data_IF_446511898064
#
_entry.id   IF_446511898064
#
_cell.length_a   1.000
_cell.length_b   1.000
_cell.length_c   1.000
_cell.angle_alpha   90.00
_cell.angle_beta   90.00
_cell.angle_gamma   90.00
#
_symmetry.space_group_name_H-M   'P 1'
#
loop_
_entity.id
_entity.type
_entity.pdbx_description
1 polymer ?
#
# COMPACT_ATOMS: atom_id res chain seq x y z
N UNK A 1 4.15 10.87 8.99
CA UNK A 1 2.75 10.26 8.26
C UNK A 1 3.50 9.17 7.31
N UNK A 2 2.51 8.51 7.10
CA UNK A 2 2.59 7.61 6.47
C UNK A 2 2.16 7.53 4.98
N UNK A 3 3.08 6.83 3.94
CA UNK A 3 2.51 7.19 2.55
C UNK A 3 2.69 5.97 2.03
N UNK A 4 1.64 5.46 1.02
CA UNK A 4 1.54 4.34 -0.21
C UNK A 4 2.35 4.57 -1.62
N UNK A 5 2.94 5.69 -1.64
CA UNK A 5 3.82 5.79 -2.68
C UNK A 5 4.72 4.80 -3.12
N UNK A 6 5.40 3.66 -1.93
CA UNK A 6 6.22 2.15 -2.33
C UNK A 6 4.89 1.46 -3.24
N UNK A 7 4.02 1.39 -2.50
CA UNK A 7 2.80 0.64 -3.03
C UNK A 7 2.45 0.84 -4.69
N UNK A 8 2.12 2.13 -4.47
CA UNK A 8 2.13 2.61 -6.28
C UNK A 8 2.93 2.24 -7.18
N UNK A 9 4.53 2.35 -6.31
CA UNK A 9 5.82 1.82 -7.56
C UNK A 9 5.63 0.30 -7.40
N UNK A 10 5.52 -0.63 -6.70
CA UNK A 10 5.28 -1.84 -6.42
C UNK A 10 4.22 -2.22 -7.28
N UNK A 11 2.99 -2.27 -7.61
CA UNK A 11 2.04 -2.07 -8.17
C UNK A 11 2.03 -2.29 -9.95
N UNK A 12 3.13 -1.00 -10.12
CA UNK A 12 3.49 -0.54 -11.69
C UNK A 12 4.51 -1.62 -12.00
N UNK A 13 5.43 -1.68 -11.04
CA UNK A 13 6.63 -2.54 -11.53
C UNK A 13 6.00 -4.40 -11.68
N UNK A 14 5.42 -4.80 -11.08
CA UNK A 14 4.17 -6.11 -11.22
C UNK A 14 3.40 -6.29 -12.07
N UNK A 15 3.11 -4.75 -12.71
CA UNK A 15 1.95 -4.66 -14.02
C UNK A 15 0.63 -4.80 -13.15
N UNK A 16 0.65 -4.83 -11.70
CA UNK A 16 -0.80 -5.20 -11.23
C UNK A 16 -1.86 -4.23 -10.91
N UNK A 17 -2.89 -4.04 -11.10
CA UNK A 17 -4.04 -2.76 -10.63
C UNK A 17 -4.36 -2.76 -9.82
N UNK A 18 -4.93 -1.63 -9.08
CA UNK A 18 -5.02 -1.23 -7.62
C UNK A 18 -6.91 -2.33 -7.49
N UNK A 19 -7.58 -2.69 -8.78
CA UNK A 19 -8.72 -3.28 -8.52
C UNK A 19 -8.39 -4.83 -8.59
N UNK A 20 -7.33 -4.93 -9.21
CA UNK A 20 -6.38 -6.58 -8.60
C UNK A 20 -6.19 -6.71 -7.56
N UNK A 21 -5.55 -6.14 -7.07
CA UNK A 21 -5.07 -5.50 -5.61
C UNK A 21 -6.18 -6.20 -4.85
N UNK A 22 -7.14 -5.34 -5.19
CA UNK A 22 -8.47 -5.24 -4.28
C UNK A 22 -8.86 -7.13 -4.03
N UNK A 23 -8.94 -7.73 -5.53
CA UNK A 23 -9.30 -9.02 -5.35
C UNK A 23 -8.41 -9.88 -4.63
N UNK A 24 -7.11 -9.59 -4.86
CA UNK A 24 -5.65 -10.88 -4.14
C UNK A 24 -6.40 -10.73 -2.67
N UNK A 25 -5.97 -9.69 -2.21
CA UNK A 25 -6.21 -9.38 -0.65
C UNK A 25 -7.29 -9.25 -0.13
N UNK A 26 -8.47 -9.75 -1.08
CA UNK A 26 -10.03 -9.63 -0.51
C UNK A 26 -10.66 -8.47 -0.01
N UNK A 27 -9.99 -7.63 -0.18
CA UNK A 27 -10.13 -6.07 0.20
C UNK A 27 -12.12 -5.58 0.12
N UNK A 28 -12.16 -4.82 1.02
CA UNK A 28 -13.25 -3.70 0.99
C UNK A 28 -13.21 -2.76 -0.26
N UNK A 29 -14.10 -1.90 -0.82
CA UNK A 29 -14.04 -0.55 -1.58
C UNK A 29 -13.13 0.18 -0.47
N UNK A 30 -14.04 0.43 0.54
CA UNK A 30 -13.21 1.52 1.91
C UNK A 30 -12.13 1.17 2.07
N UNK A 31 -11.59 0.06 2.05
CA UNK A 31 -9.67 -0.28 2.36
C UNK A 31 -8.94 0.37 1.72
N UNK A 32 -9.18 0.35 -0.08
CA UNK A 32 -8.71 0.49 -1.07
C UNK A 32 -8.60 2.47 -0.77
N UNK A 33 -9.84 2.93 -0.79
CA UNK A 33 -10.39 3.92 -0.73
C UNK A 33 -8.96 4.91 0.60
N UNK A 34 -8.69 4.34 1.56
CA UNK A 34 -7.93 4.52 2.55
C UNK A 34 -6.74 4.57 2.04
N UNK A 35 -6.18 3.44 1.49
CA UNK A 35 -4.73 3.18 0.74
C UNK A 35 -4.23 4.58 -0.21
N UNK A 36 -5.75 4.85 -1.29
CA UNK A 36 -5.57 5.75 -2.24
C UNK A 36 -5.49 7.47 -1.38
N UNK A 37 -5.83 6.94 -0.31
CA UNK A 37 -5.87 8.74 0.58
C UNK A 37 -4.58 8.87 1.62
N UNK A 38 -3.60 7.95 1.45
CA UNK A 38 -2.89 8.02 2.41
C UNK A 38 -3.29 7.15 4.21
N UNK A 39 -4.37 7.19 4.41
CA UNK A 39 -5.11 6.50 5.43
C UNK A 39 -4.49 5.59 5.89
N UNK A 40 -4.27 5.50 7.37
CA UNK A 40 -4.28 3.93 8.10
C UNK A 40 -5.01 2.77 7.96
N UNK A 41 -4.46 1.34 7.52
CA UNK A 41 -5.32 0.64 7.43
C UNK A 41 -4.60 -0.67 8.75
N UNK A 42 -5.26 -1.57 8.87
CA UNK A 42 -4.74 -2.71 9.89
C UNK A 42 -3.30 -3.62 9.33
N UNK A 43 -2.82 -3.88 10.09
CA UNK A 43 -1.63 -4.84 10.04
C UNK A 43 -1.69 -5.66 9.28
N UNK A 44 -2.92 -6.62 9.45
CA UNK A 44 -3.18 -7.46 8.89
C UNK A 44 -3.56 -7.29 7.13
N UNK A 45 -3.91 -5.70 6.66
CA UNK A 45 -4.00 -5.78 5.30
C UNK A 45 -2.40 -5.35 4.85
N UNK A 46 -1.75 -4.99 5.83
CA UNK A 46 -0.36 -4.81 5.11
C UNK A 46 0.37 -5.96 5.12
N UNK A 47 -0.04 -6.98 5.93
CA UNK A 47 0.82 -8.57 5.86
C UNK A 47 -0.34 -9.37 4.19
N UNK A 48 -1.53 -8.92 4.32
CA UNK A 48 -2.03 -10.03 3.46
C UNK A 48 -1.65 -8.80 1.40
N UNK A 49 -1.50 -7.60 1.77
CA UNK A 49 -0.57 -6.94 0.78
C UNK A 49 0.71 -7.92 0.37
N UNK A 50 1.44 -7.83 1.46
CA UNK A 50 3.14 -8.43 1.57
C UNK A 50 2.73 -9.58 0.74
N UNK A 51 2.03 -10.20 1.32
CA UNK A 51 1.96 -11.79 0.86
C UNK A 51 1.94 -11.85 -0.49
N UNK A 52 1.05 -11.23 -0.92
CA UNK A 52 0.15 -11.60 -1.80
C UNK A 52 0.83 -10.81 -3.15
N UNK A 53 1.46 -9.48 -2.85
CA UNK A 53 2.80 -9.36 -4.40
C UNK A 53 4.19 -9.66 -3.81
N UNK A 54 4.14 -10.94 -2.74
CA UNK A 54 5.75 -11.43 -2.35
C UNK A 54 6.62 -10.11 -2.08
N UNK A 55 6.24 -9.16 -1.61
CA UNK A 55 7.07 -8.25 -1.40
C UNK A 55 7.54 -7.66 0.31
N UNK A 56 8.23 -6.74 0.39
CA UNK A 56 8.52 -6.16 1.95
C UNK A 56 7.62 -5.56 2.09
N UNK A 57 7.50 -5.02 3.72
CA UNK A 57 6.68 -4.01 4.17
C UNK A 57 7.36 -2.15 3.33
N UNK A 58 8.68 -2.32 3.17
CA UNK A 58 9.14 -0.75 2.81
C UNK A 58 8.31 -0.70 1.09
N UNK A 59 8.33 -1.75 0.42
CA UNK A 59 7.93 -1.95 -1.11
C UNK A 59 6.15 -1.58 -0.80
N UNK A 60 5.61 -1.08 0.36
CA UNK A 60 4.30 -0.96 0.47
C UNK A 60 3.88 0.26 1.11
N UNK A 61 4.29 0.53 2.18
CA UNK A 61 4.40 1.67 3.33
C UNK A 61 6.00 2.32 3.52
N UNK A 62 5.78 3.91 3.60
CA UNK A 62 7.07 4.30 3.57
C UNK A 62 6.52 5.54 4.84
N UNK A 63 7.22 5.48 6.26
CA UNK A 63 7.33 6.72 7.20
C UNK A 63 7.78 8.06 6.43
N UNK A 64 7.52 9.12 6.34
CA UNK A 64 7.18 10.78 5.65
C UNK A 64 7.83 10.91 6.66
N UNK A 65 8.78 11.60 7.18
CA UNK A 65 9.41 13.00 7.83
C UNK A 65 8.60 14.01 7.31
N UNK A 66 7.86 14.64 8.23
CA UNK A 66 7.87 16.41 7.98
C UNK A 66 8.98 17.05 7.45
N UNK A 67 9.41 17.23 5.96
CA UNK A 67 10.16 17.97 5.51
C UNK A 67 11.00 18.59 6.45
N UNK A 68 11.80 18.66 7.41
CA UNK A 68 13.07 19.88 7.70
C UNK A 68 13.33 20.05 6.12
N UNK A 69 13.13 20.87 5.57
CA UNK A 69 13.81 22.14 4.71
C UNK A 69 14.68 22.40 5.31
N UNK A 70 16.39 21.89 4.32
CA UNK A 70 17.63 21.94 4.44
C UNK A 70 17.44 23.13 3.35
#
# INVERSE_FOLDING_TARGET
>A
MFSYAPLAATLHKKGISRTELKRMIGASSATIAKIAKDEPVSMKVLDDICTVLECEIQDVIQHVKARKQN
#
